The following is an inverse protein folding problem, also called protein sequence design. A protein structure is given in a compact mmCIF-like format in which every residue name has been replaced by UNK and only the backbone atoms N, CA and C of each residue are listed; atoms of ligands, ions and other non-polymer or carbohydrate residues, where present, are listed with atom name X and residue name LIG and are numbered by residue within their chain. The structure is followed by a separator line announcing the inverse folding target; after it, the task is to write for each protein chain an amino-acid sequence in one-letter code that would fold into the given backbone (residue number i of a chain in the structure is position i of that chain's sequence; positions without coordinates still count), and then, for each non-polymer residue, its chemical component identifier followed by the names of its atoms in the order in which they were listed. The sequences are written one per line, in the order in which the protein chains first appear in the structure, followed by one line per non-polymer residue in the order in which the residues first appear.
data_IF_535982097746
#
_entry.id   IF_535982097746
#
_cell.length_a   1.000
_cell.length_b   1.000
_cell.length_c   1.000
_cell.angle_alpha   90.00
_cell.angle_beta   90.00
_cell.angle_gamma   90.00
#
_symmetry.space_group_name_H-M   'P 1'
#
loop_
_entity.id
_entity.type
_entity.pdbx_description
1 polymer ?
#
# COMPACT_ATOMS: atom_id res chain seq x y z
N UNK A 1 19.00 18.23 27.88
CA UNK A 1 20.29 18.10 28.48
C UNK A 1 20.86 19.58 27.69
N UNK A 2 22.19 20.31 28.82
CA UNK A 2 22.64 20.73 28.38
C UNK A 2 24.12 20.67 27.43
N UNK A 3 24.19 19.30 27.24
CA UNK A 3 25.37 18.39 26.89
C UNK A 3 26.01 19.09 25.45
N UNK A 4 26.87 19.03 24.78
CA UNK A 4 27.24 19.90 23.81
C UNK A 4 28.01 18.49 22.27
N UNK A 5 27.69 19.03 21.00
CA UNK A 5 28.29 18.22 20.11
C UNK A 5 27.09 17.51 19.78
N UNK A 6 25.71 18.06 20.08
CA UNK A 6 24.61 16.90 19.86
C UNK A 6 24.18 17.37 18.77
N UNK A 7 24.97 17.69 17.62
CA UNK A 7 23.86 18.13 16.76
C UNK A 7 24.68 17.16 15.49
N UNK A 8 24.13 16.92 14.51
CA UNK A 8 23.79 15.77 13.20
C UNK A 8 23.29 16.61 12.18
N UNK A 9 24.20 15.50 10.67
CA UNK A 9 22.97 15.75 9.83
C UNK A 9 22.71 14.55 9.32
N UNK A 10 21.26 13.78 8.64
CA UNK A 10 21.23 12.64 8.37
C UNK A 10 20.27 12.97 6.78
N UNK A 11 21.05 12.14 5.68
CA UNK A 11 20.68 12.10 4.58
C UNK A 11 20.59 10.61 3.94
N UNK A 12 19.24 10.27 3.51
CA UNK A 12 18.90 9.14 3.08
C UNK A 12 18.90 9.54 2.19
N UNK A 13 20.05 8.17 0.96
CA UNK A 13 20.03 7.89 -0.35
C UNK A 13 19.87 6.68 -0.59
N UNK A 14 19.89 6.65 -2.35
CA UNK A 14 19.64 5.74 -3.02
C UNK A 14 20.85 5.17 -3.40
N UNK A 15 20.95 4.20 -3.06
CA UNK A 15 22.32 3.04 -3.01
C UNK A 15 22.85 3.07 -4.15
N UNK A 16 21.57 1.99 -4.92
CA UNK A 16 21.82 1.37 -5.77
C UNK A 16 21.66 1.79 -7.67
N UNK A 17 20.36 2.96 -7.08
CA UNK A 17 19.69 3.83 -8.46
C UNK A 17 18.26 3.36 -8.40
N UNK A 18 18.02 2.47 -7.97
CA UNK A 18 16.48 1.55 -8.02
C UNK A 18 15.35 2.67 -7.76
N UNK A 19 15.44 4.11 -6.93
CA UNK A 19 14.41 4.81 -6.47
C UNK A 19 14.56 6.17 -7.63
N UNK A 20 15.61 6.06 -7.55
CA UNK A 20 16.24 7.87 -8.10
C UNK A 20 16.85 7.80 -9.32
N UNK A 21 17.35 6.78 -9.86
CA UNK A 21 17.82 6.46 -11.46
C UNK A 21 18.92 6.78 -11.49
N UNK A 22 20.08 7.14 -9.85
CA UNK A 22 21.30 7.68 -9.72
C UNK A 22 21.99 7.20 -8.49
N UNK A 23 22.64 6.28 -8.71
CA UNK A 23 23.84 5.26 -7.91
C UNK A 23 24.91 5.71 -7.65
N UNK A 24 24.74 6.01 -6.14
CA UNK A 24 25.40 6.95 -4.75
C UNK A 24 27.14 6.84 -5.36
N UNK A 25 27.77 5.59 -6.08
CA UNK A 25 29.21 5.00 -6.52
C UNK A 25 29.35 5.19 -7.64
N UNK A 26 28.49 5.98 -8.27
CA UNK A 26 29.17 6.65 -9.66
C UNK A 26 29.49 7.60 -9.54
N UNK A 27 30.54 7.97 -10.39
CA UNK A 27 31.44 9.53 -10.19
C UNK A 27 30.86 10.44 -10.45
N UNK A 28 30.02 11.78 -9.84
CA UNK A 28 28.75 13.04 -10.49
C UNK A 28 27.56 12.39 -10.08
N UNK A 29 27.29 11.24 -9.35
CA UNK A 29 25.81 10.52 -9.21
C UNK A 29 25.52 11.20 -7.50
N UNK A 30 26.56 11.10 -6.81
CA UNK A 30 25.97 11.15 -5.34
C UNK A 30 25.52 12.50 -4.37
N UNK A 31 25.30 13.43 -5.27
CA UNK A 31 24.25 14.36 -5.20
C UNK A 31 22.78 14.19 -6.04
N UNK A 32 22.62 13.85 -6.81
CA UNK A 32 21.20 13.03 -7.57
C UNK A 32 21.02 11.75 -6.85
N UNK A 33 21.56 11.22 -6.00
CA UNK A 33 21.18 9.93 -5.66
C UNK A 33 20.30 10.24 -4.15
N UNK A 34 20.22 11.74 -3.88
CA UNK A 34 19.77 11.89 -2.72
C UNK A 34 18.73 11.94 -2.34
N UNK A 35 18.01 11.42 -1.66
CA UNK A 35 16.38 11.49 -1.47
C UNK A 35 15.96 11.91 -0.18
N UNK A 36 16.36 12.45 1.08
CA UNK A 36 16.23 13.39 1.88
C UNK A 36 17.17 13.79 2.99
N UNK A 37 17.08 14.83 3.41
CA UNK A 37 17.93 15.43 4.57
C UNK A 37 17.27 15.88 5.11
N UNK A 38 17.92 15.94 6.45
CA UNK A 38 17.66 16.27 7.74
C UNK A 38 18.93 17.01 8.40
N UNK A 39 19.21 18.42 8.19
CA UNK A 39 20.21 19.02 8.90
C UNK A 39 19.67 19.56 10.36
N UNK A 40 20.96 19.87 11.08
CA UNK A 40 20.85 20.62 12.09
C UNK A 40 19.75 19.81 13.63
N UNK A 41 20.10 18.36 13.56
CA UNK A 41 19.09 17.33 14.27
C UNK A 41 19.77 17.30 15.11
N UNK A 42 19.31 16.65 16.72
CA UNK A 42 19.76 16.38 17.47
C UNK A 42 19.85 15.02 18.06
N UNK A 43 20.85 14.59 18.88
CA UNK A 43 20.85 13.19 19.50
C UNK A 43 20.47 13.43 21.08
N UNK A 44 19.83 14.46 21.27
CA UNK A 44 19.41 14.88 22.49
C UNK A 44 17.43 15.07 22.43
N UNK A 45 17.33 13.59 23.25
CA UNK A 45 15.74 13.59 23.17
C UNK A 45 14.78 15.04 23.40
N UNK A 46 15.22 15.38 24.49
CA UNK A 46 14.56 16.77 24.89
C UNK A 46 14.79 17.96 23.57
N UNK A 47 15.29 18.12 22.95
CA UNK A 47 16.07 19.21 21.66
C UNK A 47 14.98 19.43 21.06
N UNK A 48 14.85 20.67 21.30
CA UNK A 48 14.09 21.77 20.35
C UNK A 48 14.18 22.78 19.36
N UNK A 49 13.69 22.90 18.48
CA UNK A 49 14.22 24.02 17.67
C UNK A 49 13.77 25.20 18.03
N UNK A 50 14.16 26.19 16.71
CA UNK A 50 14.11 27.56 17.51
C UNK A 50 12.56 27.80 17.53
N UNK A 51 11.68 27.42 17.04
CA UNK A 51 10.56 27.62 17.14
C UNK A 51 10.07 26.30 17.91
N UNK A 52 10.19 25.87 18.87
CA UNK A 52 9.58 25.05 19.91
C UNK A 52 9.34 23.79 19.60
N UNK A 53 9.65 22.96 18.30
CA UNK A 53 9.23 21.98 18.39
C UNK A 53 10.16 20.77 18.43
N UNK A 54 9.83 19.42 18.24
CA UNK A 54 10.67 18.48 18.96
C UNK A 54 11.78 18.53 18.19
N UNK A 55 13.55 18.72 18.06
CA UNK A 55 14.63 18.17 16.99
C UNK A 55 15.11 17.17 17.66
N UNK A 56 14.55 16.10 18.36
CA UNK A 56 15.33 14.52 18.15
C UNK A 56 15.36 14.24 16.99
N UNK A 57 16.59 13.64 16.62
CA UNK A 57 16.45 12.83 15.03
C UNK A 57 15.55 11.78 14.98
N UNK A 58 15.51 10.89 16.29
CA UNK A 58 14.54 9.60 15.43
C UNK A 58 13.34 10.31 15.33
N UNK A 59 12.63 10.94 15.90
CA UNK A 59 11.19 11.62 16.41
C UNK A 59 10.84 12.44 15.16
N UNK A 60 12.48 13.25 14.24
CA UNK A 60 11.74 13.91 13.30
C UNK A 60 12.44 13.22 11.56
N UNK A 61 12.46 12.27 11.77
CA UNK A 61 12.90 11.44 10.95
C UNK A 61 11.23 10.69 11.15
N UNK A 62 10.55 10.30 12.16
CA UNK A 62 9.42 9.49 12.15
C UNK A 62 8.56 10.14 11.42
N UNK A 63 8.78 11.59 12.28
CA UNK A 63 7.19 12.34 11.16
C UNK A 63 7.47 13.40 9.93
N UNK A 64 8.38 12.84 9.50
CA UNK A 64 9.01 13.59 8.10
C UNK A 64 9.45 12.87 6.89
N UNK A 65 10.18 11.40 7.44
CA UNK A 65 10.79 10.68 6.65
C UNK A 65 8.98 9.83 5.44
N UNK A 66 10.07 9.31 4.74
CA UNK A 66 8.74 8.58 3.46
C UNK A 66 9.43 7.49 3.32
N UNK A 67 10.51 7.73 3.42
CA UNK A 67 11.38 6.37 3.42
C UNK A 67 11.73 5.39 4.35
N UNK A 68 11.99 5.55 5.10
CA UNK A 68 13.00 5.56 6.48
C UNK A 68 11.81 5.36 7.90
N UNK A 69 12.35 4.33 8.48
CA UNK A 69 12.14 4.70 9.81
C UNK A 69 13.00 4.30 10.64
N UNK A 70 13.62 5.32 11.70
CA UNK A 70 14.65 4.89 12.48
C UNK A 70 14.29 3.68 14.00
N UNK A 71 15.22 3.25 13.72
CA UNK A 71 14.98 2.02 15.29
C UNK A 71 16.05 2.01 16.23
N UNK A 72 16.71 2.07 15.91
CA UNK A 72 18.00 1.87 16.57
C UNK A 72 19.18 2.97 16.62
N UNK A 73 19.99 3.20 17.56
CA UNK A 73 21.41 4.45 17.04
C UNK A 73 21.89 3.38 16.75
N UNK A 74 23.42 4.35 16.07
CA UNK A 74 24.87 3.63 15.78
C UNK A 74 25.31 3.32 16.53
N UNK A 75 26.12 1.87 16.78
CA UNK A 75 26.96 1.85 18.01
C UNK A 75 28.13 2.30 18.06
N UNK A 76 28.41 3.19 16.80
CA UNK A 76 29.75 4.52 17.23
C UNK A 76 28.63 5.46 17.49
N UNK A 77 29.76 6.12 18.90
CA UNK A 77 29.36 6.98 19.59
C UNK A 77 28.64 6.62 20.96
N UNK A 78 28.34 7.93 21.59
CA UNK A 78 27.85 7.23 23.22
C UNK A 78 26.82 8.29 23.40
N UNK A 79 26.01 8.17 24.08
CA UNK A 79 25.30 8.71 24.69
C UNK A 79 23.90 9.56 23.91
N UNK A 80 23.59 8.22 22.90
CA UNK A 80 22.58 8.80 21.83
C UNK A 80 21.36 9.06 22.74
N UNK A 81 20.25 9.51 22.75
CA UNK A 81 18.76 9.37 23.00
C UNK A 81 18.95 9.68 24.85
N UNK A 82 19.70 9.89 25.27
CA UNK A 82 19.81 10.30 26.79
C UNK A 82 20.27 12.39 27.01
N UNK A 83 19.06 12.29 27.91
CA UNK A 83 19.65 13.82 28.47
C UNK A 83 20.61 13.56 29.56
N UNK A 84 21.68 13.85 29.02
CA UNK A 84 22.91 14.29 30.05
C UNK A 84 23.38 15.51 29.73
N UNK A 85 24.04 16.43 30.58
CA UNK A 85 25.38 17.41 30.40
C UNK A 85 26.95 16.96 30.31
N UNK A 86 27.38 15.55 29.49
CA UNK A 86 28.27 15.30 29.28
C UNK A 86 27.98 15.70 27.63
N UNK A 87 29.45 15.60 27.16
CA UNK A 87 29.97 15.85 25.61
C UNK A 87 29.32 14.71 24.65
N UNK A 88 28.49 14.89 24.07
CA UNK A 88 28.00 13.63 23.08
C UNK A 88 29.32 13.01 22.43
N UNK A 89 29.41 12.00 21.51
CA UNK A 89 30.52 11.61 21.16
C UNK A 89 30.08 11.75 19.77
N UNK A 90 31.32 11.94 19.00
CA UNK A 90 31.22 12.74 17.33
C UNK A 90 31.75 11.29 16.69
N UNK A 91 31.03 11.75 15.65
CA UNK A 91 30.92 10.32 14.96
C UNK A 91 31.32 10.64 13.53
N UNK A 92 32.86 10.16 13.49
CA UNK A 92 33.78 10.26 12.51
C UNK A 92 34.68 9.68 12.02
N UNK A 93 34.95 8.55 11.25
CA UNK A 93 34.18 9.32 9.45
C UNK A 93 32.66 9.06 9.77
N UNK A 94 31.75 9.42 8.80
CA UNK A 94 30.57 9.54 8.52
C UNK A 94 30.29 8.28 8.32
N UNK A 95 28.87 7.90 9.32
CA UNK A 95 28.29 6.59 9.22
C UNK A 95 28.12 6.52 7.49
N UNK A 96 27.99 5.51 7.00
CA UNK A 96 27.02 5.05 5.40
C UNK A 96 26.75 3.61 5.63
N UNK A 97 25.87 3.83 6.60
CA UNK A 97 25.32 2.49 6.49
C UNK A 97 24.44 1.81 4.85
N UNK A 98 24.23 0.92 4.21
CA UNK A 98 23.09 0.50 3.66
C UNK A 98 22.18 -0.26 3.57
N UNK A 99 20.99 -0.32 3.68
CA UNK A 99 20.10 -1.32 4.12
C UNK A 99 20.10 -2.23 3.11
N UNK A 100 20.03 -3.57 4.04
CA UNK A 100 20.64 -4.87 3.30
C UNK A 100 18.84 -5.87 4.04
N UNK A 101 19.40 -6.94 2.86
CA UNK A 101 18.20 -7.74 3.79
C UNK A 101 16.80 -7.55 3.78
N UNK A 102 16.23 -6.70 3.14
CA UNK A 102 14.64 -6.55 2.90
C UNK A 102 14.26 -8.11 2.06
N UNK A 103 12.93 -8.21 2.22
CA UNK A 103 12.44 -9.34 1.73
C UNK A 103 10.84 -9.03 1.89
N UNK A 104 10.17 -9.12 0.59
CA UNK A 104 8.93 -8.82 0.56
C UNK A 104 8.31 -10.28 -0.06
N UNK A 105 7.21 -10.13 1.37
CA UNK A 105 6.35 -11.37 0.99
C UNK A 105 5.15 -11.27 -0.08
N UNK A 106 5.11 -11.92 -0.91
CA UNK A 106 4.09 -11.92 -1.92
C UNK A 106 3.28 -12.84 -1.90
N UNK A 107 3.12 -14.15 -0.86
CA UNK A 107 2.40 -14.66 -0.59
C UNK A 107 1.57 -14.74 0.33
N UNK A 108 0.36 -13.68 0.14
CA UNK A 108 -0.65 -13.06 1.17
C UNK A 108 -1.47 -14.45 1.51
N UNK A 109 -1.89 -14.73 2.57
CA UNK A 109 -2.68 -16.04 3.00
C UNK A 109 -4.37 -15.03 2.90
N UNK A 110 -5.22 -16.11 3.14
CA UNK A 110 -6.63 -15.57 2.99
C UNK A 110 -6.89 -14.93 4.61
N UNK A 111 -6.26 -14.88 5.71
CA UNK A 111 -6.44 -14.50 6.85
C UNK A 111 -5.84 -13.10 6.97
N UNK A 112 -4.32 -13.06 6.25
CA UNK A 112 -4.14 -11.37 5.90
C UNK A 112 -4.62 -10.57 5.22
N UNK A 113 -5.60 -11.24 4.06
CA UNK A 113 -6.41 -10.22 3.43
C UNK A 113 -7.82 -9.65 4.35
N UNK A 114 -8.39 -10.95 4.95
CA UNK A 114 -9.06 -10.48 5.92
C UNK A 114 -8.60 -9.94 7.02
N UNK A 115 -7.75 -9.82 7.79
CA UNK A 115 -7.64 -8.41 8.50
C UNK A 115 -7.51 -7.02 8.14
N UNK A 116 -6.73 -7.43 6.79
CA UNK A 116 -6.68 -5.97 5.66
C UNK A 116 -8.35 -5.23 5.34
N UNK A 117 -9.30 -6.44 5.12
CA UNK A 117 -10.38 -5.59 4.81
C UNK A 117 -11.33 -5.08 6.17
N UNK A 118 -10.96 -6.06 7.42
CA UNK A 118 -11.23 -5.44 8.67
C UNK A 118 -10.89 -4.03 9.25
N UNK A 119 -9.68 -3.48 8.64
CA UNK A 119 -9.66 -2.22 8.90
C UNK A 119 -10.86 -1.57 8.69
N UNK A 120 -11.44 -1.54 8.14
CA UNK A 120 -12.55 -1.16 7.19
C UNK A 120 -13.92 -1.14 7.54
N UNK A 121 -13.87 -1.96 8.94
CA UNK A 121 -15.21 -1.94 9.69
C UNK A 121 -15.67 -1.11 10.09
N UNK A 122 -14.28 0.47 10.53
CA UNK A 122 -14.74 1.20 11.43
C UNK A 122 -15.55 2.18 10.76
N UNK A 123 -16.33 2.17 11.00
CA UNK A 123 -17.53 2.81 10.29
C UNK A 123 -17.71 4.60 10.52
N UNK A 124 -17.15 4.70 11.76
CA UNK A 124 -16.83 6.44 12.79
C UNK A 124 -15.92 6.88 11.52
N UNK A 125 -15.11 6.15 11.92
CA UNK A 125 -13.60 6.80 11.48
C UNK A 125 -13.26 6.77 9.93
N UNK A 126 -13.80 5.75 9.47
CA UNK A 126 -13.43 5.46 7.40
C UNK A 126 -14.69 5.62 6.97
N UNK A 127 -15.00 6.46 5.93
CA UNK A 127 -15.86 6.52 5.24
C UNK A 127 -15.45 6.18 3.38
N UNK A 128 -16.50 5.42 3.61
CA UNK A 128 -16.07 4.47 1.64
C UNK A 128 -17.23 4.18 1.13
N UNK A 129 -17.81 4.36 0.08
CA UNK A 129 -18.53 3.94 -0.70
C UNK A 129 -18.25 2.70 -1.18
N UNK A 130 -17.31 2.47 -2.22
CA UNK A 130 -16.88 1.12 -3.48
C UNK A 130 -16.05 0.89 -2.65
N UNK A 131 -16.36 -1.08 -2.53
CA UNK A 131 -15.32 -2.09 -1.97
C UNK A 131 -15.06 -2.71 -3.26
N UNK A 132 -13.42 -3.11 -3.40
CA UNK A 132 -12.99 -3.70 -4.91
C UNK A 132 -12.50 -5.29 -4.53
N UNK A 133 -12.95 -6.14 -5.04
CA UNK A 133 -12.64 -7.49 -4.21
C UNK A 133 -10.80 -7.85 -4.80
N UNK A 134 -10.88 -7.11 -5.95
CA UNK A 134 -9.44 -7.34 -6.32
C UNK A 134 -9.71 -8.75 -7.66
N UNK A 135 -8.44 -9.25 -7.64
CA UNK A 135 -8.54 -10.68 -8.27
C UNK A 135 -9.69 -11.77 -7.26
N UNK A 136 -10.59 -11.81 -7.06
CA UNK A 136 -11.82 -12.56 -6.52
C UNK A 136 -11.07 -13.48 -6.06
N UNK A 137 -10.32 -14.43 -6.26
CA UNK A 137 -9.68 -15.58 -5.34
C UNK A 137 -8.58 -15.50 -4.82
N UNK A 138 -7.80 -13.83 -5.09
CA UNK A 138 -6.27 -13.78 -4.21
C UNK A 138 -5.26 -14.45 -4.19
N UNK A 139 -6.13 -15.51 -3.09
CA UNK A 139 -4.95 -16.38 -2.95
C UNK A 139 -4.73 -18.50 -3.77
N UNK A 140 -6.30 -18.42 -3.83
CA UNK A 140 -5.69 -19.45 -5.24
C UNK A 140 -7.12 -19.66 -6.48
N UNK A 141 -6.15 -19.38 -7.38
CA UNK A 141 -6.76 -19.18 -8.69
C UNK A 141 -8.26 -20.50 -9.13
N UNK A 142 -9.24 -20.34 -7.99
CA UNK A 142 -10.27 -21.75 -8.02
C UNK A 142 -12.07 -21.12 -7.48
N UNK A 143 -13.08 -22.00 -7.55
CA UNK A 143 -14.19 -21.27 -6.83
C UNK A 143 -13.70 -21.69 -5.50
N UNK A 144 -13.30 -22.02 -4.86
CA UNK A 144 -13.69 -22.16 -3.09
C UNK A 144 -12.64 -20.68 -2.94
N UNK A 145 -11.27 -20.55 -3.71
CA UNK A 145 -10.99 -19.30 -2.96
C UNK A 145 -11.67 -18.39 -3.35
N UNK A 146 -11.75 -17.93 -4.75
CA UNK A 146 -13.54 -16.99 -4.91
C UNK A 146 -14.51 -17.02 -3.72
N UNK A 147 -14.96 -18.06 -3.36
CA UNK A 147 -16.03 -18.21 -2.21
C UNK A 147 -15.90 -17.62 -0.93
N UNK A 148 -14.37 -18.03 -0.28
CA UNK A 148 -13.94 -17.60 0.45
C UNK A 148 -13.39 -16.06 0.38
N UNK A 149 -13.62 -15.45 -0.54
CA UNK A 149 -12.96 -14.37 -0.50
C UNK A 149 -13.60 -13.21 -0.80
N UNK A 150 -14.87 -13.64 -1.28
CA UNK A 150 -16.24 -12.82 -1.95
C UNK A 150 -17.07 -12.33 -0.66
N UNK A 151 -17.17 -14.20 -0.09
CA UNK A 151 -17.58 -14.07 1.13
C UNK A 151 -17.36 -13.04 2.37
N UNK A 152 -15.92 -13.12 2.48
CA UNK A 152 -15.16 -11.93 3.75
C UNK A 152 -16.16 -9.95 3.40
N UNK A 153 -15.51 -9.87 1.91
CA UNK A 153 -16.46 -8.47 1.19
C UNK A 153 -17.94 -8.78 1.49
N UNK A 154 -18.36 -9.76 0.85
CA UNK A 154 -20.37 -9.35 1.52
C UNK A 154 -20.18 -9.34 2.93
N UNK A 155 -19.81 -9.88 3.55
CA UNK A 155 -19.65 -9.73 5.41
C UNK A 155 -19.56 -8.32 5.74
N UNK A 156 -18.68 -7.89 5.13
CA UNK A 156 -18.13 -6.00 5.73
C UNK A 156 -19.22 -5.71 5.36
N UNK A 157 -19.85 -5.58 3.81
CA UNK A 157 -20.71 -4.56 3.52
C UNK A 157 -21.97 -4.97 3.94
N UNK A 158 -22.17 -5.86 4.65
CA UNK A 158 -23.64 -6.66 5.00
C UNK A 158 -23.34 -5.97 7.06
N UNK A 159 -22.27 -5.90 7.14
CA UNK A 159 -22.07 -5.52 8.51
C UNK A 159 -22.36 -3.63 8.42
N UNK A 160 -21.35 -2.71 7.36
CA UNK A 160 -21.70 -1.81 7.08
C UNK A 160 -22.77 -0.80 6.81
N UNK A 161 -23.06 -1.63 5.91
CA UNK A 161 -24.75 -1.05 5.22
C UNK A 161 -24.50 0.31 4.42
N UNK A 162 -23.31 0.62 4.11
CA UNK A 162 -22.84 2.12 3.41
C UNK A 162 -22.07 2.15 2.23
N UNK A 163 -21.79 0.35 1.94
CA UNK A 163 -21.04 0.50 1.11
C UNK A 163 -21.56 -0.63 -0.01
N UNK A 164 -20.75 -0.62 -1.33
CA UNK A 164 -21.52 -1.70 -2.17
C UNK A 164 -20.10 -2.11 -2.61
N UNK A 165 -20.04 -3.79 -2.65
CA UNK A 165 -18.95 -4.63 -2.97
C UNK A 165 -19.02 -4.80 -4.43
N UNK A 166 -17.82 -5.07 -5.36
CA UNK A 166 -17.75 -5.10 -6.37
C UNK A 166 -16.94 -6.59 -6.88
N UNK A 167 -17.20 -7.94 -7.03
CA UNK A 167 -16.23 -8.69 -7.10
C UNK A 167 -16.44 -9.67 -8.50
N UNK A 168 -15.11 -9.78 -9.22
CA UNK A 168 -15.23 -10.62 -10.35
C UNK A 168 -15.32 -12.08 -10.30
N UNK A 169 -15.78 -12.92 -11.47
CA UNK A 169 -15.33 -14.15 -11.34
C UNK A 169 -13.42 -15.19 -11.00
N UNK A 170 -13.31 -15.90 -10.41
CA UNK A 170 -11.67 -16.10 -10.76
C UNK A 170 -11.24 -16.35 -11.90
N UNK A 171 -10.15 -16.19 -12.26
CA UNK A 171 -9.78 -15.87 -13.38
C UNK A 171 -9.72 -16.90 -14.46
N UNK A 172 -9.54 -18.36 -13.94
CA UNK A 172 -9.73 -19.82 -14.29
C UNK A 172 -10.98 -20.30 -14.74
N UNK A 173 -11.91 -19.80 -14.62
CA UNK A 173 -13.60 -19.31 -15.23
C UNK A 173 -13.32 -19.06 -16.27
N UNK A 174 -12.78 -18.00 -16.57
CA UNK A 174 -12.83 -17.17 -17.80
C UNK A 174 -11.93 -17.00 -18.66
N UNK A 175 -10.70 -17.22 -18.72
CA UNK A 175 -9.56 -16.99 -19.37
C UNK A 175 -8.97 -17.73 -19.61
N UNK A 176 -8.30 -18.30 -20.81
CA UNK A 176 -8.13 -19.73 -21.41
C UNK A 176 -9.02 -20.49 -21.21
N UNK A 177 -10.17 -20.24 -20.87
CA UNK A 177 -11.48 -21.26 -21.69
C UNK A 177 -11.49 -21.09 -23.11
N UNK A 178 -11.84 -22.46 -24.01
CA UNK A 178 -12.44 -22.42 -25.36
C UNK A 178 -13.74 -22.10 -25.44
N UNK A 179 -14.58 -22.32 -25.20
CA UNK A 179 -16.19 -22.48 -25.41
C UNK A 179 -16.78 -21.19 -24.02
N UNK A 180 -17.56 -20.83 -24.96
CA UNK A 180 -18.38 -19.35 -23.83
C UNK A 180 -19.23 -20.22 -23.20
N UNK A 181 -19.83 -21.05 -23.84
CA UNK A 181 -20.48 -22.27 -21.96
C UNK A 181 -20.03 -22.57 -21.58
N UNK A 182 -18.62 -23.24 -21.33
CA UNK A 182 -18.16 -23.63 -20.10
C UNK A 182 -17.70 -22.54 -19.16
N UNK A 183 -17.27 -21.03 -20.11
CA UNK A 183 -17.01 -19.72 -19.35
C UNK A 183 -18.36 -19.48 -18.57
N UNK A 184 -19.38 -19.57 -19.04
CA UNK A 184 -20.82 -19.06 -18.25
C UNK A 184 -20.77 -19.93 -17.16
N UNK A 185 -20.57 -21.34 -17.68
CA UNK A 185 -21.16 -22.69 -16.73
C UNK A 185 -20.19 -22.32 -15.70
N UNK A 186 -18.82 -21.91 -15.46
CA UNK A 186 -18.04 -21.66 -14.22
C UNK A 186 -18.58 -20.51 -13.67
N UNK A 187 -18.49 -19.37 -14.22
CA UNK A 187 -18.85 -18.33 -13.35
C UNK A 187 -20.09 -18.54 -12.99
N UNK A 188 -21.07 -19.28 -13.58
CA UNK A 188 -22.65 -19.68 -12.81
C UNK A 188 -22.07 -20.41 -11.14
N UNK A 189 -21.34 -21.79 -11.56
CA UNK A 189 -20.87 -22.61 -10.40
C UNK A 189 -20.22 -22.08 -9.47
N UNK A 190 -19.30 -21.00 -9.75
CA UNK A 190 -18.72 -19.68 -8.23
C UNK A 190 -19.26 -18.94 -8.16
N UNK A 191 -20.23 -18.27 -8.17
CA UNK A 191 -20.97 -17.11 -8.09
C UNK A 191 -22.19 -17.89 -6.90
N UNK A 192 -22.41 -19.27 -7.59
CA UNK A 192 -23.37 -19.86 -7.04
C UNK A 192 -23.02 -20.21 -4.83
N UNK A 193 -21.67 -20.54 -5.15
CA UNK A 193 -21.29 -20.41 -3.33
C UNK A 193 -21.14 -19.32 -2.71
N UNK A 194 -21.06 -18.54 -3.54
CA UNK A 194 -21.15 -16.55 -2.32
C UNK A 194 -22.72 -16.09 -1.95
N UNK A 195 -23.12 -15.94 -0.74
CA UNK A 195 -24.71 -15.77 -0.38
C UNK A 195 -24.99 -14.80 -1.31
N UNK A 196 -26.12 -14.66 -1.44
CA UNK A 196 -26.85 -13.40 -1.96
C UNK A 196 -26.86 -11.91 -1.10
N UNK A 197 -26.69 -11.09 -1.53
CA UNK A 197 -26.85 -9.61 -0.74
C UNK A 197 -27.41 -8.91 -1.78
N UNK A 198 -28.02 -7.58 -1.24
CA UNK A 198 -28.09 -6.23 -2.15
C UNK A 198 -27.04 -5.42 -2.06
N UNK A 199 -26.00 -5.62 -1.58
CA UNK A 199 -24.72 -4.77 -0.92
C UNK A 199 -23.26 -5.30 -2.33
N UNK A 200 -23.60 -6.58 -3.38
CA UNK A 200 -22.51 -7.09 -3.90
C UNK A 200 -23.12 -7.41 -5.17
N UNK A 201 -22.38 -6.45 -6.30
CA UNK A 201 -22.15 -6.20 -7.54
C UNK A 201 -21.12 -7.61 -7.89
N UNK A 202 -22.13 -8.37 -9.15
CA UNK A 202 -21.22 -9.68 -9.56
C UNK A 202 -20.72 -9.13 -11.43
N UNK A 203 -19.50 -8.77 -11.53
CA UNK A 203 -20.12 -9.05 -12.45
C UNK A 203 -18.94 -10.46 -13.74
N UNK A 204 -19.14 -10.27 -15.11
CA UNK A 204 -18.70 -11.37 -15.75
C UNK A 204 -17.59 -11.88 -16.44
N UNK A 205 -16.55 -11.32 -16.15
CA UNK A 205 -15.38 -11.64 -16.87
C UNK A 205 -14.15 -10.74 -16.50
N UNK A 206 -13.07 -10.75 -17.00
CA UNK A 206 -11.42 -10.13 -17.34
C UNK A 206 -11.43 -8.83 -18.64
N UNK A 207 -11.18 -7.88 -18.31
CA UNK A 207 -10.29 -7.09 -19.22
C UNK A 207 -8.72 -7.64 -19.71
N UNK A 208 -8.82 -7.63 -21.23
CA UNK A 208 -7.25 -7.57 -21.85
C UNK A 208 -6.77 -5.94 -21.99
N UNK A 209 -5.75 -6.13 -21.36
CA UNK A 209 -5.33 -4.16 -21.60
C UNK A 209 -3.69 -4.58 -21.22
N UNK A 210 -3.07 -3.51 -22.12
CA UNK A 210 -1.72 -3.24 -22.07
C UNK A 210 -1.29 -2.84 -20.70
N UNK A 211 -0.10 -3.57 -19.71
CA UNK A 211 0.44 -2.76 -18.92
C UNK A 211 2.08 -2.21 -19.76
N UNK A 212 1.73 -0.56 -19.46
CA UNK A 212 2.53 0.07 -19.69
C UNK A 212 4.10 -0.08 -18.84
N UNK A 213 4.08 -0.72 -17.58
CA UNK A 213 5.23 -0.85 -16.73
C UNK A 213 6.40 -2.16 -17.61
N UNK A 214 5.37 -3.57 -17.52
CA UNK A 214 6.13 -4.55 -17.46
C UNK A 214 5.87 -4.45 -19.58
N UNK A 215 5.52 -3.79 -20.66
CA UNK A 215 5.39 -4.01 -21.53
C UNK A 215 4.43 -5.14 -22.37
N UNK A 216 3.59 -5.57 -21.68
CA UNK A 216 3.05 -6.46 -21.92
C UNK A 216 1.63 -6.81 -21.95
N UNK A 217 0.80 -7.62 -22.60
CA UNK A 217 -0.67 -7.67 -22.30
C UNK A 217 -1.15 -8.97 -21.49
N UNK A 218 -1.85 -8.00 -20.29
CA UNK A 218 -2.26 -8.91 -19.53
C UNK A 218 -3.62 -8.89 -19.01
N UNK A 219 -4.31 -9.97 -18.12
CA UNK A 219 -5.79 -10.23 -17.87
C UNK A 219 -5.87 -9.51 -16.56
N UNK A 220 -7.01 -8.97 -16.84
CA UNK A 220 -7.06 -7.44 -15.24
C UNK A 220 -8.99 -8.15 -14.94
N UNK A 221 -9.14 -7.94 -13.63
CA UNK A 221 -10.76 -8.32 -13.33
C UNK A 221 -11.15 -7.02 -13.06
N UNK A 222 -12.70 -7.66 -13.92
CA UNK A 222 -13.61 -6.08 -14.52
C UNK A 222 -14.19 -5.29 -12.82
N UNK A 223 -13.89 -5.96 -11.98
CA UNK A 223 -14.63 -5.02 -10.68
C UNK A 223 -14.09 -3.70 -10.46
N UNK A 224 -13.03 -3.38 -10.83
CA UNK A 224 -11.88 -2.12 -10.73
C UNK A 224 -12.85 -1.04 -11.81
N UNK A 225 -13.09 -1.28 -12.90
CA UNK A 225 -13.74 -1.24 -13.74
C UNK A 225 -14.88 -0.57 -13.84
N UNK A 226 -15.98 -1.69 -13.56
CA UNK A 226 -17.58 -1.16 -13.06
C UNK A 226 -17.54 -0.79 -11.80
N UNK A 227 -16.92 -0.65 -10.56
CA UNK A 227 -16.62 0.37 -9.31
C UNK A 227 -16.55 1.97 -9.96
N UNK A 228 -15.21 1.70 -10.90
CA UNK A 228 -14.79 3.51 -11.47
C UNK A 228 -16.05 3.87 -12.55
N UNK A 229 -16.68 3.15 -12.90
CA UNK A 229 -18.00 3.60 -13.85
C UNK A 229 -18.98 4.02 -13.18
N UNK A 230 -19.37 3.09 -11.44
CA UNK A 230 -20.20 3.42 -10.54
C UNK A 230 -19.58 5.04 -10.17
N UNK A 231 -18.34 4.80 -9.58
CA UNK A 231 -17.92 6.60 -9.27
C UNK A 231 -18.15 7.63 -9.92
N UNK A 232 -17.71 7.10 -11.48
CA UNK A 232 -18.04 8.49 -12.55
C UNK A 232 -19.09 8.66 -12.32
N UNK A 233 -20.47 7.59 -12.40
CA UNK A 233 -21.68 8.30 -12.96
C UNK A 233 -22.22 9.23 -11.03
N UNK A 234 -21.76 8.48 -10.57
CA UNK A 234 -22.24 9.34 -9.11
C UNK A 234 -21.97 11.10 -9.11
N UNK A 235 -20.37 10.81 -9.59
CA UNK A 235 -19.66 12.49 -9.44
C UNK A 235 -20.42 13.30 -10.64
N UNK A 236 -20.92 12.81 -11.95
CA UNK A 236 -21.46 13.61 -12.95
C UNK A 236 -22.72 13.99 -13.42
N UNK A 237 -23.29 12.43 -12.96
CA UNK A 237 -25.34 12.46 -13.01
C UNK A 237 -25.10 12.86 -11.66
N UNK A 238 -26.00 11.47 -10.75
CA UNK A 238 -26.30 11.19 -9.53
C UNK A 238 -26.32 9.72 -8.83
N UNK A 239 -25.86 9.35 -7.70
CA UNK A 239 -26.26 8.26 -7.46
C UNK A 239 -27.30 7.06 -7.76
N UNK A 240 -28.55 7.94 -8.13
CA UNK A 240 -29.97 7.08 -8.35
C UNK A 240 -29.60 7.12 -10.03
N UNK A 241 -28.39 7.32 -11.08
CA UNK A 241 -28.47 7.26 -12.52
C UNK A 241 -27.99 5.66 -12.75
N UNK A 242 -28.98 5.03 -13.45
CA UNK A 242 -28.07 3.89 -13.92
C UNK A 242 -26.77 4.10 -14.41
N UNK A 243 -25.66 3.33 -13.96
CA UNK A 243 -24.29 3.26 -14.51
C UNK A 243 -24.33 2.37 -15.91
N UNK A 244 -24.95 1.61 -15.82
CA UNK A 244 -25.33 0.91 -17.66
C UNK A 244 -25.75 1.73 -18.84
N UNK A 245 -24.81 2.23 -19.94
CA UNK A 245 -24.87 2.54 -20.95
C UNK A 245 -24.19 2.96 -22.05
N UNK A 246 -24.71 2.59 -23.24
CA UNK A 246 -24.29 2.26 -24.71
C UNK A 246 -23.11 3.90 -24.96
N UNK A 247 -23.64 5.24 -24.57
CA UNK A 247 -22.40 6.06 -24.73
C UNK A 247 -20.97 6.60 -23.45
N UNK A 248 -20.79 5.55 -23.66
CA UNK A 248 -19.95 5.68 -22.54
C UNK A 248 -18.48 4.94 -23.14
#
# INVERSE_FOLDING_TARGET
GRGTADELHVVVYDATGDITGYDKNVAGNRTSSVIETYAHVSKNPIAKTAQGANNYYPDVIFRKSAMIYWTDHLSSGSNWGTDTTAVYTSVIPVDDGVLTGGTDDYAVTLDELKTSYDLFDDTENVDLNLILAGPSSAVADTAAGMDAHGTMILDLCESRKDCVGFISPYRAATVNVSSSVTQTKNVIDAFDLIPSSSYIVFDSGYKYIYDKYNDVYRFVPLNGDTAGLCANTDRVADPWFSPAGINR
#
